data_IF_507558922889
#
_entry.id   IF_507558922889
#
_cell.length_a   1.000
_cell.length_b   1.000
_cell.length_c   1.000
_cell.angle_alpha   90.00
_cell.angle_beta   90.00
_cell.angle_gamma   90.00
#
_symmetry.space_group_name_H-M   'P 1'
#
loop_
_entity.id
_entity.type
_entity.pdbx_description
1 polymer ?
#
# COMPACT_ATOMS: atom_id res chain seq x y z
N UNK A 1 3.39 -4.99 15.53
CA UNK A 1 2.71 -6.22 14.35
C UNK A 1 2.86 -7.55 14.89
N UNK A 2 2.13 -8.63 15.33
CA UNK A 2 2.34 -9.92 15.05
C UNK A 2 3.16 -10.36 13.47
N UNK A 3 4.01 -11.27 13.36
CA UNK A 3 4.57 -11.76 12.28
C UNK A 3 3.98 -12.68 11.67
N UNK A 4 3.56 -12.52 10.78
CA UNK A 4 2.35 -13.71 10.21
C UNK A 4 3.74 -14.30 8.91
N UNK A 5 3.02 -15.83 8.78
CA UNK A 5 3.55 -16.56 7.61
C UNK A 5 2.75 -16.79 6.77
N UNK A 6 3.46 -16.41 5.65
CA UNK A 6 2.58 -17.04 4.37
C UNK A 6 2.64 -18.09 3.75
N UNK A 7 2.62 -19.15 3.40
CA UNK A 7 2.09 -20.05 2.41
C UNK A 7 2.35 -20.04 1.12
N UNK A 8 4.21 -20.10 0.55
CA UNK A 8 4.49 -19.64 -0.30
C UNK A 8 4.13 -20.81 -1.40
N UNK A 9 3.52 -22.03 -1.54
CA UNK A 9 2.94 -23.10 -2.30
C UNK A 9 1.85 -22.10 -2.95
N UNK A 10 0.88 -21.67 -2.29
CA UNK A 10 -0.41 -21.27 -3.10
C UNK A 10 -0.48 -20.15 -3.42
N UNK A 11 0.74 -18.84 -2.82
CA UNK A 11 1.28 -17.58 -3.65
C UNK A 11 1.76 -17.95 -4.96
N UNK A 12 2.76 -19.35 -5.37
CA UNK A 12 3.16 -19.86 -6.13
C UNK A 12 2.36 -20.31 -7.18
N UNK A 13 1.38 -20.60 -6.68
CA UNK A 13 0.15 -21.51 -7.55
C UNK A 13 -0.70 -20.52 -8.21
N UNK A 14 -0.82 -19.44 -7.85
CA UNK A 14 -1.14 -17.90 -8.10
C UNK A 14 -0.71 -17.37 -9.77
N UNK A 15 0.13 -17.56 -9.32
CA UNK A 15 1.58 -16.77 -10.69
C UNK A 15 2.02 -17.88 -11.40
N UNK A 16 2.34 -19.37 -11.03
CA UNK A 16 2.66 -20.23 -11.53
C UNK A 16 4.10 -20.17 -10.87
N UNK A 17 4.68 -19.27 -10.56
CA UNK A 17 6.17 -18.98 -9.64
C UNK A 17 6.07 -18.19 -8.89
N UNK A 18 6.38 -18.55 -7.56
CA UNK A 18 6.77 -18.05 -6.40
C UNK A 18 7.71 -16.86 -6.70
N UNK A 19 8.37 -16.72 -7.77
CA UNK A 19 9.82 -15.34 -8.04
C UNK A 19 8.45 -14.22 -8.69
N UNK A 20 7.40 -14.72 -9.66
CA UNK A 20 6.38 -13.88 -10.42
C UNK A 20 5.59 -13.41 -8.92
N UNK A 21 5.51 -14.06 -8.16
CA UNK A 21 4.48 -13.85 -7.47
C UNK A 21 4.80 -12.52 -6.25
N UNK A 22 6.65 -13.02 -5.98
CA UNK A 22 7.47 -11.62 -5.50
C UNK A 22 7.29 -10.42 -5.84
N UNK A 23 7.47 -10.16 -7.35
CA UNK A 23 7.43 -9.51 -8.15
C UNK A 23 6.00 -8.64 -8.29
N UNK A 24 4.69 -9.33 -8.65
CA UNK A 24 3.85 -9.12 -8.57
C UNK A 24 3.52 -8.19 -7.03
N UNK A 25 3.67 -8.50 -6.26
CA UNK A 25 3.26 -8.15 -4.84
C UNK A 25 4.20 -7.15 -4.12
N UNK A 26 5.35 -6.77 -4.82
CA UNK A 26 5.95 -6.04 -4.60
C UNK A 26 6.34 -4.57 -5.44
N UNK A 27 5.24 -4.93 -6.92
CA UNK A 27 5.01 -3.67 -7.68
C UNK A 27 3.72 -3.59 -6.97
N UNK A 28 2.64 -4.11 -6.47
CA UNK A 28 1.10 -3.69 -6.02
C UNK A 28 1.56 -3.10 -4.64
N UNK A 29 2.42 -3.25 -3.71
CA UNK A 29 2.94 -2.80 -2.34
C UNK A 29 3.29 -1.65 -2.75
N UNK A 30 3.80 -1.38 -3.63
CA UNK A 30 4.71 0.04 -4.32
C UNK A 30 3.66 1.51 -4.90
N UNK A 31 1.97 0.58 -5.11
CA UNK A 31 1.22 1.29 -5.64
C UNK A 31 0.71 1.89 -4.56
N UNK A 32 0.27 0.79 -3.56
CA UNK A 32 -0.33 1.41 -2.33
C UNK A 32 0.34 2.02 -1.41
N UNK A 33 1.56 1.60 -1.17
CA UNK A 33 2.24 2.61 -0.67
C UNK A 33 2.29 4.50 -1.22
N UNK A 34 2.42 4.36 -2.50
CA UNK A 34 2.36 5.39 -3.00
C UNK A 34 0.94 6.03 -2.90
N UNK A 35 0.24 5.63 -3.30
CA UNK A 35 -1.24 5.59 -2.83
C UNK A 35 -1.70 6.71 -1.23
N UNK A 36 -1.53 6.11 -0.35
CA UNK A 36 -1.50 6.33 1.19
C UNK A 36 -0.56 7.38 1.20
N UNK A 37 1.07 7.46 1.12
CA UNK A 37 1.42 8.51 0.98
C UNK A 37 0.60 9.82 0.33
N UNK A 38 0.55 9.71 -0.88
CA UNK A 38 -0.45 10.54 -1.15
C UNK A 38 -1.59 11.19 -0.49
N UNK A 39 -2.53 10.40 -0.08
CA UNK A 39 -3.58 10.67 1.07
C UNK A 39 -3.23 11.33 2.35
N UNK A 40 -2.13 11.00 2.91
CA UNK A 40 -1.73 11.60 4.19
C UNK A 40 -1.47 13.03 3.87
N UNK A 41 -0.02 13.30 2.68
CA UNK A 41 0.47 14.27 2.21
C UNK A 41 -1.05 15.68 2.36
N UNK A 42 -2.00 14.93 1.38
CA UNK A 42 -3.17 15.52 1.13
C UNK A 42 -3.73 16.29 2.54
N UNK A 43 -3.99 15.28 2.89
CA UNK A 43 -4.73 15.76 4.86
C UNK A 43 -3.81 16.31 5.77
N UNK A 44 -2.11 16.12 5.67
CA UNK A 44 -1.25 17.19 6.26
C UNK A 44 -1.63 18.74 5.82
N UNK A 45 -1.26 18.75 4.60
CA UNK A 45 -1.41 20.36 3.78
C UNK A 45 -2.83 20.91 4.55
N UNK A 46 -3.37 20.71 4.61
CA UNK A 46 -4.80 21.13 5.05
C UNK A 46 -4.29 22.12 6.57
N UNK A 47 -3.41 21.54 7.41
CA UNK A 47 -3.13 22.15 8.60
C UNK A 47 -2.07 23.29 8.20
N UNK A 48 -1.25 23.41 7.24
CA UNK A 48 -0.21 24.36 6.54
C UNK A 48 -0.64 25.39 6.59
N UNK A 49 -1.97 26.09 5.93
CA UNK A 49 -2.65 27.09 5.84
C UNK A 49 -3.33 27.78 7.52
N UNK A 50 -3.35 27.23 8.20
CA UNK A 50 -4.14 27.61 9.65
C UNK A 50 -2.96 28.38 10.46
N UNK A 51 -2.68 29.66 10.30
CA UNK A 51 -2.02 30.49 11.06
C UNK A 51 -2.16 31.80 11.64
N UNK A 52 -3.08 31.71 12.40
CA UNK A 52 -3.89 33.50 12.84
C UNK A 52 -3.84 33.06 14.44
N UNK A 53 -4.26 32.16 14.54
CA UNK A 53 -4.18 31.91 16.87
C UNK A 53 -3.57 30.57 17.47
N UNK A 54 -3.04 31.44 18.30
CA UNK A 54 -2.24 30.11 19.19
C UNK A 54 -3.28 28.87 19.38
N UNK A 55 -4.39 29.35 19.65
CA UNK A 55 -5.65 28.28 20.15
C UNK A 55 -6.23 27.56 19.20
N UNK A 56 -5.65 28.20 17.51
CA UNK A 56 -6.54 27.20 16.26
C UNK A 56 -4.76 25.86 15.93
N UNK A 57 -4.10 26.53 16.38
CA UNK A 57 -2.30 25.98 16.14
C UNK A 57 -2.50 24.62 16.97
N UNK A 58 -2.77 24.99 18.65
CA UNK A 58 -3.02 23.90 19.32
C UNK A 58 -3.73 23.08 18.56
N UNK A 59 -4.95 23.17 18.28
CA UNK A 59 -5.94 22.12 17.63
C UNK A 59 -5.50 21.29 16.51
N UNK A 60 -5.17 21.99 15.68
CA UNK A 60 -4.82 21.86 14.68
C UNK A 60 -3.13 20.70 14.72
N UNK A 61 -2.17 20.71 15.82
CA UNK A 61 -1.42 19.58 16.25
C UNK A 61 -2.04 18.67 16.83
N UNK A 62 -2.71 19.02 17.45
CA UNK A 62 -3.63 17.63 18.06
C UNK A 62 -4.08 16.70 16.93
N UNK A 63 -4.72 17.26 15.58
CA UNK A 63 -5.44 16.57 14.69
C UNK A 63 -4.54 15.99 13.46
N UNK A 64 -3.05 16.90 13.49
CA UNK A 64 -1.95 15.96 13.11
C UNK A 64 -1.16 14.97 13.52
N UNK A 65 -1.13 15.03 14.84
CA UNK A 65 -0.72 13.90 15.98
C UNK A 65 -1.98 12.90 15.29
N UNK A 66 -3.09 12.94 15.97
CA UNK A 66 -4.02 12.06 15.50
C UNK A 66 -4.42 11.25 14.73
N UNK A 67 -4.06 11.97 13.28
CA UNK A 67 -3.93 11.58 11.63
C UNK A 67 -2.77 10.89 11.79
N UNK A 68 -1.90 11.02 12.16
CA UNK A 68 -0.41 10.57 12.05
C UNK A 68 -0.58 8.59 12.84
N UNK A 69 -1.30 8.84 14.06
CA UNK A 69 -1.54 7.71 14.52
C UNK A 69 -2.40 6.89 14.01
N UNK A 70 -3.46 7.29 13.18
CA UNK A 70 -4.51 6.44 12.44
C UNK A 70 -3.37 5.63 11.47
N UNK A 71 -2.90 6.34 10.57
CA UNK A 71 -2.08 5.90 9.49
C UNK A 71 -0.46 5.05 9.90
N UNK A 72 -0.13 5.09 11.18
CA UNK A 72 0.66 4.50 11.89
C UNK A 72 0.10 2.66 12.11
N UNK A 73 -1.53 2.83 12.43
CA UNK A 73 -2.12 1.67 12.51
C UNK A 73 -2.72 0.75 11.42
N UNK A 74 -2.44 1.57 10.51
CA UNK A 74 -2.80 1.05 9.31
C UNK A 74 -2.34 -0.23 8.98
N UNK A 75 -2.36 -1.41 8.35
CA UNK A 75 -1.48 -2.48 7.52
C UNK A 75 -1.02 -2.14 6.72
N UNK A 76 0.55 -2.36 6.66
CA UNK A 76 1.29 -1.71 5.80
C UNK A 76 1.41 -2.41 4.53
N UNK A 77 1.65 -1.49 3.06
CA UNK A 77 1.53 -1.77 1.88
C UNK A 77 1.60 -3.06 1.24
N UNK A 78 3.05 -4.06 2.05
CA UNK A 78 2.65 -5.43 1.43
C UNK A 78 1.66 -6.11 1.97
N UNK A 79 1.29 -5.95 3.20
CA UNK A 79 0.43 -6.67 3.75
C UNK A 79 -1.13 -7.03 3.05
N UNK A 80 -1.78 -5.70 2.77
CA UNK A 80 -2.67 -5.47 1.69
C UNK A 80 -2.61 -6.09 0.81
N UNK A 81 -1.20 -6.15 -0.14
CA UNK A 81 -0.74 -6.34 -1.16
C UNK A 81 -0.69 -8.42 -1.58
N UNK A 82 -0.66 -8.53 -0.10
CA UNK A 82 -1.03 -9.98 -0.20
C UNK A 82 -2.08 -10.52 0.25
N UNK A 83 -2.91 -9.86 1.07
CA UNK A 83 -4.81 -9.86 1.44
C UNK A 83 -5.11 -10.06 -0.33
N UNK A 84 -4.79 -8.42 -1.29
CA UNK A 84 -5.68 -8.33 -2.28
C UNK A 84 -5.44 -9.57 -3.34
N UNK A 85 -3.87 -10.33 -2.98
CA UNK A 85 -3.62 -11.52 -3.70
C UNK A 85 -4.25 -13.29 -3.62
N UNK A 86 -4.35 -12.86 -2.52
CA UNK A 86 -5.30 -14.38 -1.82
C UNK A 86 -6.29 -13.98 -2.29
N UNK A 87 -6.96 -12.94 -2.38
CA UNK A 87 -8.90 -12.57 -2.20
C UNK A 87 -8.94 -12.68 -3.64
N UNK A 88 -7.60 -13.12 -4.80
CA UNK A 88 -7.98 -12.85 -6.38
C UNK A 88 -8.35 -11.53 -6.48
N UNK A 89 -7.74 -10.48 -6.10
CA UNK A 89 -8.81 -9.30 -6.43
C UNK A 89 -7.33 -8.39 -7.42
N UNK A 90 -6.20 -9.35 -7.76
CA UNK A 90 -4.78 -8.49 -8.23
C UNK A 90 -4.85 -9.23 -9.82
N UNK A 91 -5.06 -8.34 -10.75
CA UNK A 91 -4.86 -8.99 -12.62
C UNK A 91 -3.52 -8.12 -13.00
N UNK A 92 -2.73 -9.49 -12.77
CA UNK A 92 -1.06 -8.77 -13.32
C UNK A 92 -0.91 -9.49 -14.96
N UNK A 93 -0.13 -9.14 -15.48
CA UNK A 93 0.75 -9.98 -17.22
C UNK A 93 1.60 -9.75 -17.18
N UNK A 94 2.25 -10.96 -17.66
CA UNK A 94 3.72 -10.57 -18.15
C UNK A 94 3.71 -9.80 -19.35
N UNK A 95 4.59 -9.14 -19.66
CA UNK A 95 4.82 -8.43 -21.39
C UNK A 95 5.65 -9.18 -22.27
N UNK A 96 6.11 -10.09 -21.60
CA UNK A 96 7.34 -10.95 -22.47
C UNK A 96 6.25 -12.39 -23.15
N UNK A 97 5.23 -12.74 -22.23
CA UNK A 97 4.46 -13.94 -22.89
C UNK A 97 3.79 -13.61 -24.01
N UNK A 98 3.16 -12.34 -23.95
CA UNK A 98 1.97 -12.00 -24.89
C UNK A 98 2.50 -11.74 -25.96
N UNK A 99 3.70 -11.96 -26.16
CA UNK A 99 4.55 -10.85 -27.51
C UNK A 99 4.98 -12.29 -28.29
N UNK A 100 4.53 -13.66 -27.59
CA UNK A 100 5.45 -14.80 -28.56
C UNK A 100 4.43 -15.30 -29.39
N UNK A 101 3.14 -15.22 -29.54
CA UNK A 101 2.05 -15.67 -30.32
C UNK A 101 1.51 -14.68 -31.67
N UNK A 102 2.41 -14.33 -32.22
CA UNK A 102 2.20 -13.76 -32.81
C UNK A 102 3.44 -12.55 -34.05
N UNK A 103 4.44 -13.80 -34.76
CA UNK A 103 5.35 -13.70 -35.72
C UNK A 103 5.55 -14.84 -35.97
#
# INVERSE_FOLDING_TARGET
>A
MPIRTLDTNALADETGNLYESVVVLSKRARQIASKTKAELEQKLSYFEDLSLDPAEELRSNEDQLRISLEYERKPKSPDVAVDELEDGQLYFRNPTTTGSEGF
#
